data_IF_228992944965
#
_entry.id   IF_228992944965
#
_cell.length_a   1.000
_cell.length_b   1.000
_cell.length_c   1.000
_cell.angle_alpha   90.00
_cell.angle_beta   90.00
_cell.angle_gamma   90.00
#
_symmetry.space_group_name_H-M   'P 1'
#
loop_
_entity.id
_entity.type
_entity.pdbx_description
1 polymer ?
#
# COMPACT_ATOMS: atom_id res chain seq x y z
N UNK A 1 0.66 25.06 4.41
CA UNK A 1 0.09 24.09 4.83
C UNK A 1 0.97 22.68 4.95
N UNK A 2 1.65 21.87 6.20
CA UNK A 2 2.40 20.38 5.71
C UNK A 2 1.02 19.32 5.27
N UNK A 3 0.93 18.85 3.86
CA UNK A 3 0.34 17.77 3.62
C UNK A 3 0.55 16.61 4.61
N UNK A 4 -0.53 16.84 5.91
CA UNK A 4 -0.78 15.47 6.98
C UNK A 4 -0.96 14.30 6.13
N UNK A 5 -1.52 14.00 4.78
CA UNK A 5 -1.77 13.24 4.19
C UNK A 5 -1.76 12.96 2.68
N UNK A 6 -0.88 11.58 2.87
CA UNK A 6 -0.13 11.06 1.48
C UNK A 6 -0.89 11.03 0.59
N UNK A 7 -0.51 11.69 -0.86
CA UNK A 7 -1.32 11.54 -1.72
C UNK A 7 -0.68 10.75 -3.05
N UNK A 8 -1.96 9.54 -3.59
CA UNK A 8 -2.07 8.63 -4.50
C UNK A 8 -3.32 9.06 -6.05
N UNK A 9 -2.30 9.13 -6.93
CA UNK A 9 -3.01 9.72 -7.92
C UNK A 9 -3.94 8.19 -8.38
N UNK A 10 -5.57 8.08 -8.71
CA UNK A 10 -5.78 6.89 -9.50
C UNK A 10 -5.00 6.97 -11.09
N UNK A 11 -4.42 5.46 -11.76
CA UNK A 11 -4.24 5.42 -12.96
C UNK A 11 -3.29 5.44 -13.23
N UNK A 12 -2.71 5.57 -14.52
CA UNK A 12 -1.37 5.47 -15.43
C UNK A 12 -0.77 7.14 -14.88
N UNK A 13 0.27 7.17 -14.45
CA UNK A 13 0.89 8.48 -14.52
C UNK A 13 2.16 7.88 -15.39
N UNK A 14 2.26 8.81 -16.35
CA UNK A 14 3.05 9.49 -17.59
C UNK A 14 4.18 9.34 -17.17
N UNK A 15 5.15 8.39 -17.34
CA UNK A 15 6.39 8.34 -17.37
C UNK A 15 7.09 7.71 -15.59
N UNK A 16 5.95 7.02 -15.19
CA UNK A 16 5.90 6.37 -13.64
C UNK A 16 5.67 5.07 -14.25
N UNK A 17 6.96 4.06 -13.69
CA UNK A 17 6.88 2.68 -13.01
C UNK A 17 5.34 2.09 -12.94
N UNK A 18 4.36 2.98 -11.85
CA UNK A 18 3.43 2.78 -11.58
C UNK A 18 2.54 1.89 -12.59
N UNK A 19 2.52 2.11 -13.70
CA UNK A 19 1.09 1.61 -14.70
C UNK A 19 1.62 0.09 -14.81
N UNK A 20 0.61 -0.95 -15.14
CA UNK A 20 0.46 -1.96 -15.37
C UNK A 20 1.74 -3.60 -15.35
N UNK A 21 2.60 -3.25 -14.56
CA UNK A 21 3.39 -4.27 -14.33
C UNK A 21 3.35 -4.84 -12.91
N UNK A 22 4.05 -6.03 -12.78
CA UNK A 22 3.81 -6.74 -11.59
C UNK A 22 4.62 -5.90 -10.32
N UNK A 23 5.88 -5.71 -10.67
CA UNK A 23 6.87 -4.72 -10.16
C UNK A 23 6.30 -3.49 -9.80
N UNK A 24 6.11 -2.66 -10.88
CA UNK A 24 5.51 -1.62 -10.80
C UNK A 24 4.22 -1.83 -9.52
N UNK A 25 3.27 -2.88 -9.82
CA UNK A 25 2.48 -2.95 -8.54
C UNK A 25 2.48 -3.17 -7.12
N UNK A 26 3.73 -3.80 -6.96
CA UNK A 26 4.32 -4.34 -5.46
C UNK A 26 4.65 -2.85 -5.16
N UNK A 27 5.94 -2.02 -5.89
CA UNK A 27 6.11 -0.90 -5.19
C UNK A 27 5.54 -0.03 -5.51
N UNK A 28 4.59 0.47 -5.58
CA UNK A 28 3.22 1.22 -5.61
C UNK A 28 2.20 0.57 -4.16
N UNK A 29 2.19 -0.56 -3.69
CA UNK A 29 1.73 -1.33 -2.64
C UNK A 29 2.72 -1.12 -1.47
N UNK A 30 3.62 -1.12 -1.46
CA UNK A 30 5.27 -0.87 -0.87
C UNK A 30 4.91 0.57 -0.38
N UNK A 31 4.92 1.68 -1.13
CA UNK A 31 4.96 3.17 -1.39
C UNK A 31 3.46 3.67 -0.13
N UNK A 32 2.14 2.93 -0.59
CA UNK A 32 1.08 3.07 0.38
C UNK A 32 1.46 2.69 1.72
N UNK A 33 1.91 1.73 1.57
CA UNK A 33 1.82 1.13 3.04
C UNK A 33 3.08 1.98 3.74
N UNK A 34 4.15 2.33 3.33
CA UNK A 34 5.48 3.35 4.11
C UNK A 34 4.24 4.55 4.44
N UNK A 35 4.02 5.15 3.36
CA UNK A 35 3.29 6.07 3.41
C UNK A 35 2.74 6.94 5.03
N UNK A 36 1.48 5.66 4.70
CA UNK A 36 0.64 5.56 6.08
C UNK A 36 0.82 5.63 7.54
N UNK A 37 2.32 4.13 7.38
CA UNK A 37 2.74 4.04 8.22
C UNK A 37 4.06 5.02 9.01
N UNK A 38 4.71 5.92 8.11
CA UNK A 38 5.02 7.03 8.81
C UNK A 38 4.19 7.91 9.66
N UNK A 39 2.80 8.01 9.14
CA UNK A 39 1.73 8.86 10.07
C UNK A 39 0.66 8.20 11.20
N UNK A 40 1.46 7.20 11.48
CA UNK A 40 0.93 6.44 12.52
C UNK A 40 -0.70 5.66 12.29
N UNK A 41 -0.79 5.20 10.68
CA UNK A 41 -1.67 4.29 10.31
C UNK A 41 -1.15 3.01 9.83
N UNK A 42 -2.58 1.81 10.17
CA UNK A 42 -1.83 0.61 9.98
C UNK A 42 -3.04 0.76 7.71
N UNK A 43 -2.40 0.10 7.05
CA UNK A 43 -3.57 0.09 6.21
C UNK A 43 -2.93 -1.44 5.03
N UNK A 44 -4.15 -1.69 4.96
CA UNK A 44 -4.31 -3.19 3.95
C UNK A 44 -3.89 -2.69 2.69
N UNK A 45 -2.74 -3.52 2.20
CA UNK A 45 -2.71 -3.27 0.37
C UNK A 45 -2.66 -4.58 -0.02
N UNK A 46 -3.03 -4.83 -1.24
CA UNK A 46 -3.35 -6.42 -2.11
C UNK A 46 -3.05 -5.86 -3.62
N UNK A 47 -1.87 -6.70 -4.33
CA UNK A 47 -1.62 -6.65 -5.48
C UNK A 47 -2.26 -7.75 -5.97
N UNK A 48 -3.23 -7.66 -6.91
CA UNK A 48 -4.44 -8.71 -8.00
C UNK A 48 -4.11 -8.59 -9.43
N UNK A 49 -3.70 -9.83 -9.60
CA UNK A 49 -3.94 -10.05 -11.39
C UNK A 49 -4.80 -9.75 -11.84
N UNK A 50 -5.00 -9.07 -12.72
CA UNK A 50 -6.41 -8.83 -13.76
C UNK A 50 -5.75 -9.09 -14.85
N UNK A 51 -6.76 -10.09 -15.52
CA UNK A 51 -7.02 -10.77 -17.09
C UNK A 51 -7.40 -9.35 -17.80
N UNK A 52 -6.82 -8.37 -18.69
CA UNK A 52 -7.45 -8.27 -19.59
C UNK A 52 -6.95 -8.78 -20.72
N UNK A 53 -8.41 -8.54 -21.39
CA UNK A 53 -8.73 -8.98 -23.16
C UNK A 53 -7.37 -7.80 -23.56
N UNK A 54 -7.08 -8.45 -24.97
CA UNK A 54 -6.37 -7.48 -25.97
C UNK A 54 -7.59 -6.76 -26.46
N UNK A 55 -7.27 -5.41 -26.20
CA UNK A 55 -7.32 -4.14 -27.44
C UNK A 55 -6.78 -4.73 -28.93
N UNK A 56 -7.91 -4.77 -29.71
CA UNK A 56 -7.93 -5.37 -31.22
C UNK A 56 -6.84 -4.42 -31.77
N UNK A 57 -5.89 -3.31 -31.11
CA UNK A 57 -5.45 -2.52 -31.86
C UNK A 57 -3.37 -2.79 -30.93
N UNK A 58 -3.80 -3.97 -30.40
CA UNK A 58 -2.01 -4.48 -29.87
C UNK A 58 -1.77 -3.79 -28.30
N UNK A 59 -3.33 -2.91 -28.26
CA UNK A 59 -2.85 -2.39 -26.60
C UNK A 59 -3.16 -3.80 -25.30
N UNK A 60 -2.58 -3.94 -24.35
CA UNK A 60 -3.43 -4.60 -22.69
C UNK A 60 -3.58 -3.86 -22.02
N UNK A 61 -4.84 -3.78 -21.42
CA UNK A 61 -5.24 -2.64 -20.32
C UNK A 61 -5.42 -3.08 -19.19
N UNK A 62 -4.28 -3.16 -18.44
CA UNK A 62 -4.06 -4.26 -17.15
C UNK A 62 -3.78 -4.79 -17.11
N UNK A 63 -2.46 -5.81 -16.51
CA UNK A 63 -2.21 -6.67 -15.83
C UNK A 63 -2.45 -7.32 -14.22
N UNK A 64 -2.50 -6.24 -13.42
CA UNK A 64 -2.04 -5.76 -12.37
C UNK A 64 -2.86 -4.69 -11.80
N UNK A 65 -3.84 -4.48 -10.46
CA UNK A 65 -4.13 -3.99 -9.96
C UNK A 65 -4.12 -3.66 -8.52
N UNK A 66 -4.19 -2.75 -8.08
CA UNK A 66 -3.56 -2.50 -6.33
C UNK A 66 -4.99 -2.33 -5.41
N UNK A 67 -5.29 -2.84 -4.44
CA UNK A 67 -6.45 -2.59 -3.47
C UNK A 67 -5.66 -2.25 -1.93
N UNK A 68 -6.94 -1.20 -1.66
CA UNK A 68 -6.49 -1.11 -0.43
C UNK A 68 -8.02 -1.20 0.55
N UNK A 69 -7.81 -0.98 1.90
CA UNK A 69 -9.25 -0.97 2.72
C UNK A 69 -9.18 0.44 2.77
N UNK A 70 -8.71 0.94 2.17
CA UNK A 70 -8.96 3.06 2.56
C UNK A 70 -10.81 3.61 2.10
N UNK A 71 -11.14 3.99 3.24
CA UNK A 71 -12.52 4.36 2.99
C UNK A 71 -12.28 5.94 2.43
N UNK A 72 -12.69 6.44 1.19
CA UNK A 72 -12.25 7.90 0.36
C UNK A 72 -11.27 8.39 0.90
N UNK A 73 -10.49 7.36 0.23
CA UNK A 73 -8.91 7.61 0.86
C UNK A 73 -8.24 7.90 1.99
N UNK A 74 -9.25 7.17 3.40
CA UNK A 74 -8.51 7.52 4.72
C UNK A 74 -8.28 6.25 5.43
N UNK A 75 -7.45 5.93 6.13
CA UNK A 75 -6.93 4.50 6.86
C UNK A 75 -7.87 4.33 8.13
N UNK A 76 -8.47 3.31 8.00
CA UNK A 76 -9.21 3.02 9.36
C UNK A 76 -8.84 2.55 10.48
N UNK A 77 -7.57 2.09 10.34
CA UNK A 77 -6.90 1.23 11.82
C UNK A 77 -5.28 1.81 12.03
N UNK A 78 -5.88 2.15 12.98
CA UNK A 78 -3.94 2.83 13.58
C UNK A 78 -2.96 2.18 13.93
N UNK A 79 -2.03 2.35 13.70
CA UNK A 79 -0.84 1.08 13.74
C UNK A 79 -0.93 1.20 14.94
N UNK A 80 -0.76 0.06 15.26
CA UNK A 80 -0.96 -0.63 16.95
C UNK A 80 -0.05 -0.09 17.36
N UNK A 81 0.70 0.62 18.11
CA UNK A 81 2.23 0.63 18.81
C UNK A 81 2.37 -0.38 19.48
N UNK A 82 3.33 -0.98 19.12
CA UNK A 82 4.06 -2.24 19.89
C UNK A 82 4.44 -1.36 20.93
N UNK A 83 3.58 -1.55 22.49
CA UNK A 83 4.31 -0.82 23.26
C UNK A 83 5.49 -1.57 24.13
N UNK A 84 6.58 -0.53 24.22
CA UNK A 84 7.84 -1.20 24.60
C UNK A 84 7.28 -1.91 25.97
N UNK A 85 6.62 -2.11 26.44
CA UNK A 85 6.40 -2.64 27.78
C UNK A 85 6.14 -4.25 27.74
N UNK A 86 5.55 -4.75 26.35
CA UNK A 86 5.24 -5.93 26.06
C UNK A 86 6.12 -6.75 25.69
N UNK A 87 7.64 -6.36 25.39
CA UNK A 87 9.29 -6.94 25.02
C UNK A 87 9.84 -7.09 26.34
N UNK A 88 9.72 -6.78 27.20
CA UNK A 88 10.08 -6.33 28.31
C UNK A 88 9.25 -6.95 29.75
N UNK A 89 8.37 -7.77 29.49
CA UNK A 89 7.52 -9.28 29.95
C UNK A 89 7.78 -10.46 29.89
N UNK A 90 8.53 -10.26 28.74
CA UNK A 90 9.07 -11.90 27.75
C UNK A 90 10.58 -12.67 27.90
N UNK A 91 11.20 -12.26 29.27
CA UNK A 91 12.13 -12.33 29.73
C UNK A 91 12.03 -13.04 31.14
N UNK A 92 12.55 -14.50 31.30
CA UNK A 92 12.46 -15.35 32.37
C UNK A 92 13.30 -14.72 33.41
N UNK A 93 12.24 -14.70 34.57
CA UNK A 93 12.95 -14.52 35.33
C UNK A 93 13.81 -15.34 36.00
N UNK A 94 15.20 -15.99 36.01
CA UNK A 94 15.90 -17.13 35.87
C UNK A 94 15.93 -16.86 37.83
N UNK A 95 15.57 -18.05 38.65
CA UNK A 95 15.74 -17.71 40.12
C UNK A 95 17.06 -18.54 40.61
#
# INVERSE_FOLDING_TARGET
MPQLYPRFHPGPSGGRLDSFSERGAHELARRIRTAWANIGWDVEVRVERIASEELGDGRSTAHFTVRSDLINGLPQRRLSQRRPDEAARALPRAA
#
